data_IF_260557015886
#
_entry.id   IF_260557015886
#
_cell.length_a   1.000
_cell.length_b   1.000
_cell.length_c   1.000
_cell.angle_alpha   90.00
_cell.angle_beta   90.00
_cell.angle_gamma   90.00
#
_symmetry.space_group_name_H-M   'P 1'
#
loop_
_entity.id
_entity.type
_entity.pdbx_description
1 polymer ?
#
# COMPACT_ATOMS: atom_id res chain seq x y z
N UNK A 1 -1.46 26.74 -17.36
CA UNK A 1 -0.59 25.15 -17.61
C UNK A 1 -1.25 24.22 -17.21
N UNK A 2 -2.06 23.07 -18.24
CA UNK A 2 -2.88 22.16 -18.13
C UNK A 2 -2.45 20.73 -17.72
N UNK A 3 -2.73 20.01 -16.63
CA UNK A 3 -2.30 19.08 -15.74
C UNK A 3 -2.58 17.85 -17.19
N UNK A 4 -1.95 16.76 -18.17
CA UNK A 4 -2.09 16.39 -18.35
C UNK A 4 -2.92 14.94 -17.41
N UNK A 5 -3.71 14.52 -18.01
CA UNK A 5 -4.61 13.29 -17.30
C UNK A 5 -4.34 12.46 -18.00
N UNK A 6 -3.74 11.22 -18.21
CA UNK A 6 -3.53 10.15 -18.33
C UNK A 6 -4.80 9.37 -18.33
N UNK A 7 -6.22 9.41 -19.18
CA UNK A 7 -7.37 8.48 -18.57
C UNK A 7 -7.13 6.78 -19.19
N UNK A 8 -7.04 6.03 -18.56
CA UNK A 8 -7.47 4.95 -19.26
C UNK A 8 -8.40 4.44 -18.57
N UNK A 9 -9.58 3.68 -19.75
CA UNK A 9 -10.45 2.86 -19.23
C UNK A 9 -9.79 1.64 -18.60
N UNK A 10 -11.15 1.41 -17.59
CA UNK A 10 -10.85 0.22 -16.81
C UNK A 10 -12.52 0.05 -17.18
N UNK A 11 -12.48 -1.48 -17.68
CA UNK A 11 -13.80 -2.20 -17.81
C UNK A 11 -14.19 -2.67 -16.29
N UNK A 12 -15.29 -2.14 -15.79
CA UNK A 12 -15.72 -2.71 -14.31
C UNK A 12 -16.31 -3.96 -14.10
N UNK A 13 -15.39 -5.22 -13.69
CA UNK A 13 -16.25 -6.59 -13.38
C UNK A 13 -16.67 -6.16 -12.13
N UNK A 14 -18.24 -6.48 -12.10
CA UNK A 14 -19.01 -6.39 -10.66
C UNK A 14 -18.77 -7.71 -10.07
N UNK A 15 -18.25 -8.30 -8.93
CA UNK A 15 -18.44 -9.16 -7.96
C UNK A 15 -19.00 -8.87 -6.89
N UNK A 16 -19.48 -9.22 -6.41
CA UNK A 16 -20.60 -9.52 -4.97
C UNK A 16 -19.80 -9.14 -3.96
N UNK A 17 -19.06 -8.45 -2.78
CA UNK A 17 -18.63 -8.56 -2.03
C UNK A 17 -19.49 -9.01 -1.03
N UNK A 18 -19.03 -9.98 -0.28
CA UNK A 18 -19.42 -10.22 1.13
C UNK A 18 -18.60 -9.15 2.35
N UNK A 19 -19.46 -8.34 2.54
CA UNK A 19 -18.84 -7.62 3.60
C UNK A 19 -19.12 -7.77 5.02
N UNK A 20 -18.06 -8.09 5.70
CA UNK A 20 -18.03 -8.44 7.28
C UNK A 20 -17.53 -7.49 7.60
N UNK A 21 -18.04 -6.50 8.25
CA UNK A 21 -18.28 -5.18 8.87
C UNK A 21 -16.92 -5.49 10.34
N UNK A 22 -15.68 -5.21 10.18
CA UNK A 22 -14.71 -4.97 11.30
C UNK A 22 -15.08 -4.01 12.75
N UNK A 23 -15.29 -4.40 13.68
CA UNK A 23 -15.83 -4.09 14.75
C UNK A 23 -14.45 -3.01 15.87
N UNK A 24 -14.45 -2.47 16.32
CA UNK A 24 -13.13 -1.65 16.79
C UNK A 24 -12.25 -2.40 17.58
N UNK A 25 -10.94 -2.02 17.22
CA UNK A 25 -9.94 -2.67 18.38
C UNK A 25 -10.00 -2.04 19.63
N UNK A 26 -9.75 -3.37 20.31
CA UNK A 26 -10.11 -3.19 21.85
C UNK A 26 -8.81 -3.54 22.52
N UNK A 27 -7.92 -3.75 22.03
CA UNK A 27 -6.67 -4.44 22.90
C UNK A 27 -5.69 -3.25 23.01
N UNK A 28 -5.02 -2.74 23.90
CA UNK A 28 -4.43 -2.35 23.91
C UNK A 28 -2.41 -3.06 23.20
N UNK A 29 -2.23 -2.08 22.27
CA UNK A 29 -0.80 -2.58 21.89
C UNK A 29 0.40 -2.79 22.95
N UNK A 30 0.96 -3.87 22.50
CA UNK A 30 2.28 -4.12 23.65
C UNK A 30 3.49 -3.09 23.47
N UNK A 31 4.53 -2.60 24.19
CA UNK A 31 5.52 -1.90 23.81
C UNK A 31 6.34 -2.43 22.34
N UNK A 32 6.79 -3.63 22.50
CA UNK A 32 7.15 -4.18 21.45
C UNK A 32 6.31 -4.06 19.89
N UNK A 33 5.01 -4.31 19.54
CA UNK A 33 3.95 -4.15 18.74
C UNK A 33 3.90 -3.18 18.69
N UNK A 34 3.84 -2.01 19.46
CA UNK A 34 3.65 -0.86 19.43
C UNK A 34 5.20 -0.05 18.23
N UNK A 35 6.48 -0.52 18.94
CA UNK A 35 7.44 -0.20 17.95
C UNK A 35 7.41 -0.86 16.61
N UNK A 36 7.00 -1.96 16.50
CA UNK A 36 6.91 -2.68 14.97
C UNK A 36 5.55 -1.89 14.26
N UNK A 37 4.53 -1.37 14.96
CA UNK A 37 3.73 -0.56 14.13
C UNK A 37 3.78 0.59 13.56
N UNK A 38 4.46 1.15 14.58
CA UNK A 38 5.67 2.50 14.39
C UNK A 38 6.70 2.55 13.18
N UNK A 39 7.45 1.40 12.97
CA UNK A 39 8.33 1.44 12.10
C UNK A 39 7.77 0.98 10.75
N UNK A 40 7.03 0.15 10.74
CA UNK A 40 6.03 -0.35 9.87
C UNK A 40 5.63 0.65 9.13
N UNK A 41 4.58 1.78 9.79
CA UNK A 41 3.93 2.96 8.94
C UNK A 41 4.94 4.20 8.51
N UNK A 42 5.94 4.31 9.58
CA UNK A 42 6.78 5.47 9.67
C UNK A 42 7.89 4.80 8.11
N UNK A 43 8.21 3.92 7.90
CA UNK A 43 8.69 3.01 6.07
C UNK A 43 7.83 3.37 5.09
N UNK A 44 6.78 3.25 5.45
CA UNK A 44 5.80 3.85 4.41
C UNK A 44 5.39 5.64 3.86
N UNK A 45 5.28 6.26 5.48
CA UNK A 45 5.27 7.55 5.02
C UNK A 45 6.80 8.13 4.72
N UNK A 46 7.60 7.10 4.19
CA UNK A 46 8.95 8.02 3.62
C UNK A 46 9.19 8.07 2.26
N UNK A 47 8.15 7.34 1.52
CA UNK A 47 7.82 7.71 -0.23
C UNK A 47 9.41 7.15 -0.48
N UNK A 48 10.06 6.43 0.06
CA UNK A 48 11.38 6.03 -0.85
C UNK A 48 11.54 4.37 -0.94
N UNK A 49 11.58 3.91 -1.82
CA UNK A 49 11.49 2.72 -2.12
C UNK A 49 12.31 1.71 -1.23
N UNK A 50 13.44 1.86 -0.85
CA UNK A 50 14.68 1.53 -0.06
C UNK A 50 13.97 0.88 1.03
N UNK A 51 13.71 2.76 1.76
CA UNK A 51 13.29 2.37 3.41
C UNK A 51 12.04 1.85 3.30
N UNK A 52 11.00 1.65 2.67
CA UNK A 52 9.89 0.93 2.17
C UNK A 52 10.69 -0.41 2.47
N UNK A 53 11.35 -1.09 1.51
CA UNK A 53 11.70 -2.73 1.65
C UNK A 53 12.48 -2.80 3.04
N UNK A 54 13.27 -1.94 3.50
CA UNK A 54 13.71 -2.06 5.15
C UNK A 54 12.55 -2.70 5.77
N UNK A 55 11.38 -1.72 5.61
CA UNK A 55 10.17 -1.75 6.61
C UNK A 55 9.53 -2.95 6.45
N UNK A 56 10.26 -3.76 6.07
CA UNK A 56 9.54 -5.64 5.50
C UNK A 56 9.89 -6.17 6.75
N UNK A 57 11.10 -5.94 7.34
CA UNK A 57 11.36 -6.60 8.73
C UNK A 57 10.37 -6.73 9.52
N UNK A 58 9.33 -5.33 9.42
CA UNK A 58 8.25 -5.82 11.13
C UNK A 58 7.24 -6.14 10.67
N UNK A 59 7.10 -6.86 9.55
CA UNK A 59 6.12 -7.26 8.82
C UNK A 59 6.36 -9.41 8.61
N UNK A 60 5.92 -9.84 8.84
CA UNK A 60 6.04 -11.96 8.63
C UNK A 60 5.81 -11.59 7.59
N UNK A 61 6.55 -12.93 7.28
CA UNK A 61 7.08 -13.36 5.93
C UNK A 61 5.76 -13.92 5.69
N UNK A 62 5.54 -13.32 4.19
CA UNK A 62 4.05 -13.93 3.38
C UNK A 62 2.71 -13.62 3.64
N UNK A 63 3.31 -12.66 4.85
CA UNK A 63 1.51 -11.98 5.19
C UNK A 63 0.75 -10.85 4.67
N UNK A 64 -0.35 -10.71 5.10
CA UNK A 64 -0.75 -9.52 4.22
C UNK A 64 -0.14 -8.29 4.38
N UNK A 65 0.08 -8.13 5.69
CA UNK A 65 1.44 -6.85 5.95
C UNK A 65 2.35 -7.16 5.35
N UNK A 66 3.04 -7.85 4.99
CA UNK A 66 4.13 -7.94 4.13
C UNK A 66 3.77 -7.50 2.50
N UNK A 67 2.56 -8.16 1.75
CA UNK A 67 2.52 -8.03 0.88
C UNK A 67 1.64 -6.73 0.33
N UNK A 68 1.51 -5.89 1.50
CA UNK A 68 0.99 -4.67 1.03
C UNK A 68 2.02 -3.81 1.36
N UNK A 69 3.23 -3.74 1.83
CA UNK A 69 4.70 -2.55 1.71
C UNK A 69 5.01 -3.56 0.27
N UNK A 70 4.72 -4.54 -0.11
CA UNK A 70 5.48 -4.99 -1.54
C UNK A 70 5.04 -3.72 -2.74
N UNK A 71 3.56 -4.13 -2.83
CA UNK A 71 2.70 -2.99 -3.09
C UNK A 71 2.67 -1.85 -3.50
N UNK A 72 2.82 -0.72 -2.29
CA UNK A 72 3.50 0.17 -2.20
C UNK A 72 5.14 0.54 -2.46
N UNK A 73 5.52 -0.25 -1.97
CA UNK A 73 7.00 -0.14 -2.33
C UNK A 73 7.45 -0.25 -3.98
N UNK A 74 6.81 -1.12 -4.63
CA UNK A 74 6.85 -1.06 -6.14
C UNK A 74 5.92 -0.06 -6.69
N UNK A 75 4.84 0.63 -6.25
CA UNK A 75 4.37 2.01 -6.26
C UNK A 75 5.59 3.13 -6.87
N UNK A 76 6.31 3.05 -5.84
CA UNK A 76 7.52 4.27 -5.38
C UNK A 76 8.66 3.98 -6.40
N UNK A 77 8.92 2.46 -6.71
CA UNK A 77 9.78 1.85 -7.43
C UNK A 77 9.67 2.64 -9.21
N UNK A 78 8.00 2.16 -9.72
CA UNK A 78 7.73 2.51 -10.78
C UNK A 78 7.64 4.25 -11.08
N UNK A 79 7.48 4.86 -9.88
CA UNK A 79 6.93 6.41 -10.29
C UNK A 79 8.55 6.68 -10.16
N UNK A 80 9.78 6.38 -9.40
CA UNK A 80 11.10 6.47 -9.71
C UNK A 80 11.77 6.23 -11.00
N UNK A 81 11.30 4.89 -11.54
CA UNK A 81 11.71 4.63 -12.92
C UNK A 81 11.30 5.89 -14.04
N UNK A 82 10.26 6.48 -13.85
CA UNK A 82 9.77 7.20 -15.08
C UNK A 82 9.58 8.67 -14.57
N UNK A 83 10.49 9.29 -13.23
CA UNK A 83 11.07 10.81 -13.14
C UNK A 83 12.69 10.26 -14.01
N UNK A 84 13.32 9.44 -13.84
CA UNK A 84 14.44 9.23 -13.97
C UNK A 84 15.13 9.23 -15.87
N UNK A 85 13.69 8.46 -16.12
CA UNK A 85 13.81 7.97 -17.70
C UNK A 85 12.77 8.51 -18.46
N UNK A 86 13.21 9.86 -19.74
CA UNK A 86 12.28 10.08 -20.47
C UNK A 86 12.39 9.28 -21.73
N UNK A 87 10.99 9.85 -22.52
CA UNK A 87 10.50 8.90 -23.84
C UNK A 87 11.97 8.45 -24.90
N UNK A 88 13.15 9.22 -24.79
CA UNK A 88 14.22 8.88 -25.16
C UNK A 88 15.00 7.85 -25.09
N UNK A 89 15.02 7.69 -23.27
CA UNK A 89 15.94 6.97 -22.44
C UNK A 89 16.70 7.42 -21.60
N UNK A 90 17.03 9.05 -21.70
CA UNK A 90 17.78 9.87 -21.06
C UNK A 90 17.90 9.81 -19.45
N UNK A 91 18.51 9.62 -18.65
CA UNK A 91 18.39 9.41 -17.41
C UNK A 91 18.83 11.00 -16.81
N UNK A 92 17.61 11.55 -15.76
CA UNK A 92 18.15 12.89 -15.39
C UNK A 92 17.97 12.41 -13.46
N UNK A 93 18.50 13.30 -13.01
CA UNK A 93 18.92 12.68 -11.75
C UNK A 93 17.13 12.74 -10.73
N UNK A 94 17.10 11.51 -9.68
CA UNK A 94 16.26 11.33 -9.19
C UNK A 94 15.80 12.74 -7.71
N UNK A 95 14.48 13.32 -8.25
CA UNK A 95 13.79 13.95 -7.55
C UNK A 95 12.89 13.14 -6.32
N UNK A 96 13.73 12.75 -5.50
CA UNK A 96 12.56 12.33 -4.58
C UNK A 96 11.07 12.75 -3.55
N UNK A 97 9.93 11.92 -3.52
CA UNK A 97 9.14 12.55 -3.05
C UNK A 97 8.52 12.55 -1.85
N UNK A 98 8.12 14.00 -1.49
CA UNK A 98 7.74 14.40 -0.75
C UNK A 98 7.35 13.11 0.70
N UNK A 99 8.24 13.66 1.87
CA UNK A 99 7.23 12.42 2.82
C UNK A 99 5.95 12.64 3.02
N UNK A 100 5.15 11.54 3.27
CA UNK A 100 4.04 12.06 4.05
C UNK A 100 4.53 11.99 5.83
N UNK A 101 3.31 11.52 6.21
CA UNK A 101 3.30 11.89 7.89
C UNK A 101 2.27 10.27 8.16
N UNK A 102 2.56 10.14 9.57
CA UNK A 102 1.62 8.94 10.23
C UNK A 102 1.80 9.36 11.39
N UNK A 103 0.51 8.80 12.45
CA UNK A 103 -0.03 8.97 13.76
C UNK A 103 -0.07 8.01 14.46
N UNK A 104 0.36 7.45 15.52
CA UNK A 104 -0.30 6.43 16.06
C UNK A 104 -0.98 7.18 17.64
N UNK A 105 -2.16 6.55 17.90
CA UNK A 105 -2.44 6.91 18.72
C UNK A 105 -3.42 5.96 19.20
N UNK A 106 -3.15 5.22 20.87
CA UNK A 106 -3.66 4.59 21.39
C UNK A 106 -2.98 3.20 19.87
N UNK A 107 -4.24 2.31 19.42
CA UNK A 107 -4.28 1.38 18.70
C UNK A 107 -4.36 1.52 17.09
N UNK A 108 -4.82 3.22 17.03
CA UNK A 108 -5.28 3.09 15.44
C UNK A 108 -3.90 4.44 15.04
N UNK A 109 -3.54 3.90 13.87
CA UNK A 109 -2.26 4.91 12.98
C UNK A 109 -3.49 5.27 11.87
N UNK A 110 -3.38 6.91 11.88
CA UNK A 110 -3.68 7.77 10.99
C UNK A 110 -2.68 7.76 9.75
N UNK A 111 -2.43 7.66 8.40
CA UNK A 111 -1.36 7.99 7.55
C UNK A 111 -2.12 8.91 6.87
N UNK A 112 -0.92 9.58 6.14
CA UNK A 112 -1.29 10.53 5.09
C UNK A 112 0.01 10.58 4.69
N UNK A 113 0.13 10.30 3.11
CA UNK A 113 1.15 9.72 2.53
C UNK A 113 1.05 10.45 1.59
N UNK A 114 2.40 10.43 0.47
CA UNK A 114 2.25 10.84 -0.61
C UNK A 114 1.12 10.54 -2.01
N UNK A 115 1.13 8.90 -1.66
CA UNK A 115 0.58 8.23 -1.94
C UNK A 115 -1.03 8.15 -1.90
N UNK A 116 -2.05 8.61 -1.77
CA UNK A 116 -3.23 9.17 -0.92
C UNK A 116 -4.03 8.03 -0.89
N UNK A 117 -3.85 6.90 -1.97
CA UNK A 117 -4.58 5.99 -2.03
C UNK A 117 -4.47 4.74 -0.82
N UNK A 118 -3.31 5.09 -0.14
CA UNK A 118 -2.90 4.35 1.14
C UNK A 118 -3.25 5.53 2.32
N UNK A 119 -3.44 6.36 2.19
CA UNK A 119 -4.14 7.21 3.53
C UNK A 119 -5.36 6.49 4.06
N UNK A 120 -5.33 6.87 4.86
CA UNK A 120 -6.69 6.37 6.28
C UNK A 120 -6.15 5.89 7.21
N UNK A 121 -6.98 5.50 8.23
CA UNK A 121 -6.98 4.60 9.62
C UNK A 121 -6.59 3.08 9.22
N UNK A 122 -5.44 2.82 10.38
CA UNK A 122 -5.31 1.43 10.42
C UNK A 122 -5.24 1.37 12.02
N UNK A 123 -5.79 -0.03 11.85
CA UNK A 123 -6.39 -0.66 13.11
C UNK A 123 -6.25 -2.00 13.35
N UNK A 124 -7.16 -2.83 14.72
CA UNK A 124 -6.77 -4.37 14.51
C UNK A 124 -5.67 -4.78 14.21
N UNK A 125 -4.50 -4.28 14.45
CA UNK A 125 -3.30 -5.39 14.07
C UNK A 125 -3.27 -6.54 14.87
N UNK A 126 -2.99 -7.66 13.76
CA UNK A 126 -2.79 -8.85 14.21
C UNK A 126 -1.21 -9.24 14.29
N UNK A 127 -0.25 -9.68 14.78
CA UNK A 127 0.70 -10.29 15.15
C UNK A 127 1.20 -12.11 15.19
N UNK A 128 2.10 -12.08 14.67
CA UNK A 128 2.58 -13.54 14.58
C UNK A 128 3.43 -13.30 16.13
N UNK A 129 3.79 -14.61 16.59
CA UNK A 129 4.76 -15.23 18.24
C UNK A 129 5.32 -14.05 18.32
N UNK A 130 6.57 -13.80 16.81
CA UNK A 130 7.95 -13.27 17.36
C UNK A 130 7.37 -11.52 17.22
N UNK A 131 6.22 -11.09 16.73
CA UNK A 131 6.06 -9.73 17.27
C UNK A 131 5.89 -8.60 16.15
N UNK A 132 5.93 -9.60 15.02
CA UNK A 132 6.00 -8.93 13.58
C UNK A 132 4.43 -9.00 12.91
N UNK A 133 3.70 -7.78 12.51
CA UNK A 133 2.82 -7.23 12.13
C UNK A 133 2.42 -8.91 10.49
N UNK A 134 1.30 -8.94 10.66
CA UNK A 134 0.42 -10.35 9.84
C UNK A 134 -0.29 -9.34 9.16
N UNK A 135 -1.48 -8.86 9.74
CA UNK A 135 -2.79 -8.19 9.41
C UNK A 135 -3.07 -7.37 9.86
N UNK A 136 -3.97 -6.08 9.61
CA UNK A 136 -4.56 -5.19 10.23
C UNK A 136 -5.94 -4.79 9.37
N UNK A 137 -6.82 -4.28 9.92
CA UNK A 137 -8.19 -3.40 8.92
C UNK A 137 -7.42 -1.84 8.48
N UNK A 138 -7.85 -1.27 7.68
CA UNK A 138 -7.33 -0.28 6.64
C UNK A 138 -9.46 0.52 7.03
N UNK A 139 -9.30 1.31 7.32
CA UNK A 139 -10.32 2.61 6.79
C UNK A 139 -10.25 3.49 6.35
N UNK A 140 -10.80 3.75 5.37
CA UNK A 140 -11.18 4.65 4.07
C UNK A 140 -11.80 6.14 5.14
N UNK A 141 -11.33 7.07 4.43
CA UNK A 141 -12.04 8.74 4.89
C UNK A 141 -13.39 8.50 4.87
N UNK A 142 -14.16 7.75 4.15
CA UNK A 142 -16.10 7.29 4.17
C UNK A 142 -16.31 6.62 4.92
N UNK A 143 -15.57 6.22 6.31
CA UNK A 143 -15.63 5.08 7.27
C UNK A 143 -15.80 3.54 7.15
N UNK A 144 -15.49 3.25 5.79
CA UNK A 144 -15.32 1.97 5.47
C UNK A 144 -14.70 1.44 5.92
N UNK A 145 -14.70 0.46 6.20
CA UNK A 145 -13.38 -0.78 6.61
C UNK A 145 -13.36 -2.24 6.30
N UNK A 146 -12.14 -2.46 5.55
CA UNK A 146 -11.84 -3.52 5.55
C UNK A 146 -10.28 -4.39 6.07
N UNK A 147 -10.10 -5.84 6.17
CA UNK A 147 -9.08 -6.18 6.52
C UNK A 147 -8.23 -5.95 5.40
N UNK A 148 -6.65 -6.16 5.58
CA UNK A 148 -6.29 -6.10 4.28
C UNK A 148 -6.11 -7.55 3.59
N UNK A 149 -6.15 -8.72 4.68
CA UNK A 149 -6.20 -10.15 4.13
C UNK A 149 -7.56 -10.31 3.86
N UNK A 150 -8.04 -11.34 2.64
CA UNK A 150 -8.57 -11.23 1.83
C UNK A 150 -9.47 -9.89 1.10
N UNK A 151 -8.56 -8.57 1.09
CA UNK A 151 -9.19 -7.84 -0.09
C UNK A 151 -7.31 -7.25 -0.68
N UNK A 152 -6.36 -8.20 -0.10
CA UNK A 152 -4.88 -8.14 -1.09
C UNK A 152 -5.11 -9.38 -2.11
N UNK A 153 -5.67 -8.91 -3.53
CA UNK A 153 -5.02 -10.30 -4.25
C UNK A 153 -3.72 -10.03 -5.43
N UNK A 154 -3.63 -11.55 -5.37
CA UNK A 154 -2.33 -11.75 -6.14
C UNK A 154 -3.12 -11.36 -8.22
N UNK A 155 -2.05 -9.94 -8.61
CA UNK A 155 -2.68 -10.24 -10.02
C UNK A 155 -2.01 -11.00 -10.79
N UNK A 156 -2.21 -11.98 -11.03
CA UNK A 156 -1.71 -12.83 -12.61
C UNK A 156 -2.39 -12.03 -13.68
N UNK A 157 -1.68 -11.10 -14.23
CA UNK A 157 -2.25 -10.61 -15.21
C UNK A 157 -0.94 -10.00 -15.85
N UNK A 158 -0.20 -10.50 -17.37
CA UNK A 158 0.79 -10.24 -18.32
C UNK A 158 -0.23 -9.42 -19.26
N UNK A 159 0.45 -8.26 -19.39
CA UNK A 159 -0.12 -7.01 -20.97
C UNK A 159 1.08 -6.68 -20.69
N UNK A 160 1.35 -7.01 -22.17
CA UNK A 160 2.40 -6.28 -23.54
C UNK A 160 1.58 -5.48 -24.24
N UNK A 161 2.20 -3.65 -24.06
CA UNK A 161 1.87 -2.83 -24.70
C UNK A 161 3.14 -2.38 -25.40
N UNK A 162 3.25 -2.28 -26.47
CA UNK A 162 4.05 -1.47 -27.22
C UNK A 162 5.76 -1.65 -26.74
N UNK A 163 6.04 -2.96 -26.16
CA UNK A 163 7.04 -3.58 -25.74
C UNK A 163 7.39 -3.49 -23.99
N UNK A 164 6.45 -2.53 -23.32
CA UNK A 164 5.85 -2.53 -22.20
C UNK A 164 5.51 -3.73 -21.66
N UNK A 165 6.34 -4.84 -20.35
CA UNK A 165 5.56 -6.13 -20.60
C UNK A 165 4.92 -5.70 -18.26
N UNK A 166 4.02 -5.50 -18.65
CA UNK A 166 3.20 -5.21 -17.42
C UNK A 166 3.14 -7.26 -16.73
N UNK A 167 4.23 -7.02 -15.78
CA UNK A 167 3.69 -8.62 -15.30
C UNK A 167 3.37 -8.83 -13.72
N UNK A 168 3.05 -9.56 -12.81
CA UNK A 168 2.91 -10.20 -11.47
C UNK A 168 2.54 -8.70 -10.30
N UNK A 169 1.62 -8.90 -9.27
CA UNK A 169 1.91 -7.89 -9.07
C UNK A 169 0.69 -8.25 -7.97
N UNK A 170 0.13 -7.16 -6.94
CA UNK A 170 -1.31 -7.24 -6.10
C UNK A 170 -2.42 -6.70 -6.52
N UNK A 171 -3.55 -6.98 -6.53
CA UNK A 171 -4.64 -5.99 -6.60
C UNK A 171 -5.20 -5.47 -5.44
N UNK A 172 -5.58 -4.54 -4.32
CA UNK A 172 -5.92 -4.26 -3.53
C UNK A 172 -7.37 -3.74 -3.80
N UNK A 173 -8.59 -4.38 -3.32
CA UNK A 173 -9.67 -3.76 -3.53
C UNK A 173 -10.33 -3.03 -2.13
N UNK A 174 -10.08 -1.73 -2.18
CA UNK A 174 -10.51 -0.90 -0.76
C UNK A 174 -11.95 -0.91 -0.50
N UNK A 175 -12.28 -1.23 1.05
CA UNK A 175 -13.72 -1.07 1.29
C UNK A 175 -14.57 -0.19 0.77
N UNK A 176 -14.53 0.73 -0.14
CA UNK A 176 -15.15 1.40 -0.41
C UNK A 176 -15.32 1.18 -2.06
N UNK A 177 -15.25 0.31 -2.79
CA UNK A 177 -15.78 -0.12 -4.19
C UNK A 177 -13.91 0.05 -4.76
N UNK A 178 -13.70 1.26 -4.67
CA UNK A 178 -12.18 1.44 -5.32
C UNK A 178 -11.04 0.26 -5.44
N UNK A 179 -10.35 0.40 -6.30
CA UNK A 179 -9.38 -0.45 -6.08
C UNK A 179 -8.02 -0.10 -6.59
N UNK A 180 -6.81 -0.53 -6.45
CA UNK A 180 -5.55 -0.01 -6.44
C UNK A 180 -4.73 -1.38 -7.19
N UNK A 181 -4.30 -1.84 -8.32
CA UNK A 181 -4.11 -2.35 -9.18
C UNK A 181 -1.79 -1.84 -9.16
N UNK A 182 -1.29 -3.10 -8.60
CA UNK A 182 0.47 -2.45 -8.49
C UNK A 182 1.06 -3.44 -10.37
N UNK A 183 1.28 -2.03 -10.95
CA UNK A 183 1.86 -2.83 -12.22
C UNK A 183 3.57 -3.68 -12.00
N UNK A 184 3.57 -4.13 -12.42
CA UNK A 184 5.24 -4.64 -12.53
C UNK A 184 5.84 -4.00 -13.73
N UNK A 185 6.57 -3.00 -13.91
CA UNK A 185 7.88 -2.67 -14.70
C UNK A 185 8.44 -3.46 -15.13
#
# INVERSE_FOLDING_TARGET
MKRSQVVFGITTLLLAANINFATAATTTLTAKQTTTVKAYFAAIATSVPAKIEAGKKNAAASSAAEKYLDLIQKHFTASEFYKVRDKAGNVSPLIQDPKGTYKLSKNVVTLDSYFDHVDGKYSNFTFNKSGKLVDFTFTTSDGKAAKIAGNLYAATTDVTNGGIRISSGYLWKKPNGTAFTQLKI
#
